data_IF_036723240906
#
_entry.id   IF_036723240906
#
_cell.length_a   1.000
_cell.length_b   1.000
_cell.length_c   1.000
_cell.angle_alpha   90.00
_cell.angle_beta   90.00
_cell.angle_gamma   90.00
#
_symmetry.space_group_name_H-M   'P 1'
#
loop_
_entity.id
_entity.type
_entity.pdbx_description
1 polymer ?
#
# COMPACT_ATOMS: atom_id res chain seq x y z
N UNK A 1 -9.72 -13.22 8.87
CA UNK A 1 -10.22 -13.38 7.63
C UNK A 1 -9.48 -11.97 6.89
N UNK A 2 -9.09 -12.51 6.15
CA UNK A 2 -8.05 -11.50 4.78
C UNK A 2 -8.86 -11.07 3.96
N UNK A 3 -8.72 -9.82 3.11
CA UNK A 3 -9.44 -9.28 2.35
C UNK A 3 -9.43 -10.50 0.97
N UNK A 4 -11.08 -10.37 0.22
CA UNK A 4 -10.82 -11.43 -0.76
C UNK A 4 -10.50 -10.03 -1.91
N UNK A 5 -9.95 -11.28 -2.84
CA UNK A 5 -9.21 -11.32 -4.50
C UNK A 5 -10.38 -10.31 -5.07
N UNK A 6 -11.66 -10.22 -4.91
CA UNK A 6 -12.93 -10.09 -5.38
C UNK A 6 -13.25 -8.57 -5.20
N UNK A 7 -12.86 -8.62 -3.60
CA UNK A 7 -13.34 -7.37 -3.08
C UNK A 7 -12.99 -6.15 -3.90
N UNK A 8 -14.08 -5.19 -3.71
CA UNK A 8 -13.31 -4.01 -4.24
C UNK A 8 -12.81 -3.21 -2.85
N UNK A 9 -11.56 -2.71 -3.24
CA UNK A 9 -10.51 -1.96 -2.30
C UNK A 9 -11.44 -1.12 -1.74
N UNK A 10 -11.44 -0.64 -0.18
CA UNK A 10 -11.94 -0.04 0.03
C UNK A 10 -11.75 1.41 -0.02
N UNK A 11 -12.40 2.85 0.25
CA UNK A 11 -11.20 3.73 0.11
C UNK A 11 -10.11 3.99 0.77
N UNK A 12 -9.45 3.85 1.96
CA UNK A 12 -8.67 3.67 2.71
C UNK A 12 -7.15 2.93 1.39
N UNK A 13 -7.69 1.85 1.44
CA UNK A 13 -6.81 1.30 0.60
C UNK A 13 -6.24 1.44 -0.56
N UNK A 14 -7.54 2.73 -1.02
CA UNK A 14 -7.28 3.56 -2.56
C UNK A 14 -6.77 3.86 -2.53
N UNK A 15 -6.69 5.14 -1.19
CA UNK A 15 -6.20 6.59 -0.85
C UNK A 15 -4.03 5.90 -0.59
N UNK A 16 -4.26 5.04 0.00
CA UNK A 16 -2.86 4.60 0.16
C UNK A 16 -2.35 4.06 -0.98
N UNK A 17 -2.33 3.59 -2.09
CA UNK A 17 -2.13 3.86 -2.89
C UNK A 17 -1.56 5.14 -3.92
N UNK A 18 -2.94 5.76 -3.97
CA UNK A 18 -2.84 7.21 -4.31
C UNK A 18 -1.51 7.91 -3.98
N UNK A 19 -1.73 7.23 -2.80
CA UNK A 19 -0.55 9.06 -1.96
C UNK A 19 0.58 8.54 -1.61
N UNK A 20 1.08 6.50 -2.02
CA UNK A 20 2.27 6.10 -1.56
C UNK A 20 3.33 7.04 -3.36
N UNK A 21 1.88 6.84 -4.66
CA UNK A 21 2.09 7.05 -5.90
C UNK A 21 2.96 8.50 -5.92
N UNK A 22 1.92 9.33 -4.91
CA UNK A 22 2.11 10.74 -4.95
C UNK A 22 3.54 11.02 -4.22
N UNK A 23 3.93 10.46 -3.31
CA UNK A 23 5.44 10.43 -2.86
C UNK A 23 6.32 9.97 -3.69
N UNK A 24 6.02 9.20 -5.17
CA UNK A 24 7.10 8.66 -5.45
C UNK A 24 7.71 7.24 -5.08
N UNK A 25 6.46 6.59 -4.01
CA UNK A 25 6.59 5.15 -3.39
C UNK A 25 5.72 4.16 -4.33
N UNK A 26 5.47 3.51 -3.77
CA UNK A 26 4.32 2.24 -4.04
C UNK A 26 3.75 1.71 -3.03
N UNK A 27 2.44 1.32 -3.26
CA UNK A 27 1.81 0.66 -2.01
C UNK A 27 1.52 -0.24 -3.07
N UNK A 28 1.65 -1.70 -2.53
CA UNK A 28 0.73 -3.16 -3.19
C UNK A 28 0.23 -4.34 -1.44
N UNK A 29 -0.80 -4.89 -2.14
CA UNK A 29 -2.10 -5.28 -1.15
C UNK A 29 -2.38 -6.69 -1.96
N UNK A 30 -1.67 -7.84 -1.03
CA UNK A 30 -1.72 -9.40 -1.40
C UNK A 30 -2.76 -10.02 -0.11
N UNK A 31 -3.59 -10.72 -0.68
CA UNK A 31 -4.23 -12.08 -0.13
C UNK A 31 -2.99 -12.69 1.03
N UNK A 32 -2.48 -13.70 2.00
CA UNK A 32 -1.74 -14.56 1.99
C UNK A 32 -2.55 -15.96 1.52
N UNK A 33 -1.62 -16.81 1.13
CA UNK A 33 -2.22 -18.58 0.85
C UNK A 33 -3.41 -18.74 1.86
N UNK A 34 -2.39 -18.68 3.37
CA UNK A 34 -3.80 -19.15 4.27
C UNK A 34 -4.75 -18.26 5.20
N UNK A 35 -4.02 -17.02 5.38
CA UNK A 35 -4.94 -16.10 5.89
C UNK A 35 -4.54 -14.81 6.03
N UNK A 36 -5.34 -13.46 6.07
CA UNK A 36 -5.02 -12.39 6.42
C UNK A 36 -4.66 -11.60 5.31
N UNK A 37 -3.84 -10.43 4.97
CA UNK A 37 -3.81 -9.66 3.96
C UNK A 37 -2.30 -9.14 4.47
N UNK A 38 -1.44 -8.71 3.43
CA UNK A 38 -0.18 -7.88 3.35
C UNK A 38 -0.49 -6.71 2.55
N UNK A 39 0.03 -5.68 3.33
CA UNK A 39 0.11 -4.32 2.48
C UNK A 39 1.55 -4.22 2.76
N UNK A 40 2.20 -3.46 1.77
CA UNK A 40 3.65 -3.29 1.60
C UNK A 40 2.97 -2.06 1.17
N UNK A 41 4.00 -0.97 1.72
CA UNK A 41 4.29 0.37 1.36
C UNK A 41 5.94 0.53 1.27
N UNK A 42 6.15 1.02 -0.12
CA UNK A 42 7.90 1.47 -0.04
C UNK A 42 7.11 3.00 -0.40
N UNK A 43 8.35 3.46 0.45
CA UNK A 43 8.70 4.90 0.18
C UNK A 43 10.29 5.27 -0.16
N UNK A 44 10.35 6.25 -0.53
CA UNK A 44 11.49 6.97 -1.17
C UNK A 44 12.50 7.26 0.33
N UNK A 45 13.62 7.51 0.99
CA UNK A 45 14.13 7.89 1.89
C UNK A 45 13.93 9.51 1.56
N UNK A 46 14.03 10.27 2.70
CA UNK A 46 14.40 12.00 1.90
C UNK A 46 15.84 11.39 1.73
N UNK A 47 16.06 12.80 0.57
CA UNK A 47 17.15 13.14 0.25
C UNK A 47 18.01 13.96 1.44
N UNK A 48 19.29 13.81 1.42
CA UNK A 48 20.13 14.61 2.59
C UNK A 48 20.02 15.87 2.23
N UNK A 49 18.88 16.65 1.82
CA UNK A 49 18.89 18.00 1.47
C UNK A 49 17.59 18.48 2.29
N UNK A 50 17.47 18.98 3.54
CA UNK A 50 16.88 19.96 4.40
C UNK A 50 17.41 20.25 5.52
N UNK A 51 17.99 20.81 5.15
CA UNK A 51 18.26 22.00 6.20
C UNK A 51 17.03 22.98 6.69
#
# INVERSE_FOLDING_TARGET
MGIKETATAGVGLISMKERAAELGGQCTIQRQPVDGTIVKAVLPLPSEEQP
#
